data_IF_730933158068
#
_entry.id   IF_730933158068
#
_cell.length_a   1.000
_cell.length_b   1.000
_cell.length_c   1.000
_cell.angle_alpha   90.00
_cell.angle_beta   90.00
_cell.angle_gamma   90.00
#
_symmetry.space_group_name_H-M   'P 1'
#
loop_
_entity.id
_entity.type
_entity.pdbx_description
1 polymer ?
#
# COMPACT_ATOMS: atom_id res chain seq x y z
N UNK A 1 -8.67 -2.05 28.41
CA UNK A 1 -8.39 -0.89 28.93
C UNK A 1 -6.94 -0.54 29.43
N UNK A 2 -6.32 -1.45 29.53
CA UNK A 2 -4.51 -1.31 29.31
C UNK A 2 -3.84 -0.94 28.59
N UNK A 3 -4.42 -1.16 27.40
CA UNK A 3 -4.02 -1.16 25.98
C UNK A 3 -4.53 0.31 25.57
N UNK A 4 -5.17 0.88 25.95
CA UNK A 4 -5.61 2.51 25.76
C UNK A 4 -4.96 3.44 26.70
N UNK A 5 -4.44 2.90 27.70
CA UNK A 5 -3.30 3.72 28.61
C UNK A 5 -2.00 3.80 27.96
N UNK A 6 -0.98 2.97 27.57
CA UNK A 6 -0.02 2.57 27.03
C UNK A 6 -0.07 3.65 25.65
N UNK A 7 -1.72 3.53 24.51
CA UNK A 7 -1.39 4.70 23.29
C UNK A 7 -1.57 5.50 24.09
N UNK A 8 -2.11 6.25 25.06
CA UNK A 8 -2.24 7.73 25.75
C UNK A 8 -1.07 8.07 26.37
N UNK A 9 -0.10 6.87 26.84
CA UNK A 9 1.29 7.55 27.79
C UNK A 9 1.88 7.83 26.20
N UNK A 10 2.26 7.02 25.00
CA UNK A 10 3.11 7.37 24.23
C UNK A 10 2.43 8.89 23.58
N UNK A 11 1.62 9.04 23.57
CA UNK A 11 1.09 10.81 23.51
C UNK A 11 1.43 12.00 24.09
N UNK A 12 2.24 11.72 25.44
CA UNK A 12 3.00 12.27 26.54
C UNK A 12 4.29 12.66 26.29
N UNK A 13 4.90 12.12 25.19
CA UNK A 13 6.44 12.08 25.01
C UNK A 13 6.68 13.70 24.19
N UNK A 14 7.63 14.42 24.81
CA UNK A 14 8.12 15.27 23.56
C UNK A 14 8.96 14.63 22.12
N UNK A 15 8.89 15.31 21.04
CA UNK A 15 8.95 15.13 19.71
C UNK A 15 10.83 15.02 19.88
N UNK A 16 11.99 14.35 19.44
CA UNK A 16 12.85 13.79 19.88
C UNK A 16 13.71 13.68 18.34
N UNK A 17 14.51 15.06 18.27
CA UNK A 17 15.14 15.54 17.31
C UNK A 17 16.10 14.42 17.30
N UNK A 18 16.54 13.54 16.41
CA UNK A 18 18.20 12.50 16.31
C UNK A 18 18.90 12.93 15.32
N UNK A 19 18.54 13.76 14.38
CA UNK A 19 19.09 14.29 12.96
C UNK A 19 20.53 15.32 13.21
N UNK A 20 21.00 15.67 12.02
CA UNK A 20 22.02 16.45 11.87
C UNK A 20 20.99 18.30 12.69
N UNK A 21 22.20 18.86 13.13
CA UNK A 21 21.31 20.39 13.26
C UNK A 21 20.45 20.78 12.25
N UNK A 22 19.61 21.39 12.57
CA UNK A 22 18.46 21.81 11.50
C UNK A 22 18.91 23.67 11.33
N UNK A 23 19.77 24.13 10.51
CA UNK A 23 20.05 25.36 10.26
C UNK A 23 19.01 25.54 8.84
N UNK A 24 17.70 26.35 9.66
CA UNK A 24 17.23 27.10 9.23
C UNK A 24 17.68 28.01 8.26
N UNK A 25 18.20 28.58 6.91
CA UNK A 25 18.71 29.06 6.18
C UNK A 25 18.24 30.23 6.23
N UNK A 26 18.49 31.45 6.83
CA UNK A 26 17.92 32.64 7.17
C UNK A 26 17.44 32.98 5.83
N UNK A 27 16.59 33.35 5.57
CA UNK A 27 15.62 33.74 4.69
C UNK A 27 15.93 35.43 4.34
N UNK A 28 17.31 35.77 4.55
CA UNK A 28 18.07 37.11 4.33
C UNK A 28 16.64 37.20 2.48
N UNK A 29 16.30 38.27 2.03
CA UNK A 29 15.34 38.54 1.09
C UNK A 29 17.48 38.78 0.74
N UNK A 30 17.39 38.50 -0.42
CA UNK A 30 18.31 38.58 -1.61
C UNK A 30 17.99 40.65 -1.97
N UNK A 31 17.98 41.62 -1.23
CA UNK A 31 17.17 42.54 -1.69
C UNK A 31 17.62 43.39 -3.47
N UNK A 32 18.60 42.58 -4.06
CA UNK A 32 19.27 42.96 -4.85
C UNK A 32 19.03 42.20 -6.64
N UNK A 33 17.56 41.69 -6.11
CA UNK A 33 16.99 41.34 -7.76
C UNK A 33 17.02 42.64 -8.66
N UNK A 34 17.76 42.76 -9.38
CA UNK A 34 17.73 43.65 -10.61
C UNK A 34 16.15 43.54 -11.30
N UNK A 35 15.99 44.78 -11.41
CA UNK A 35 14.61 44.92 -12.40
C UNK A 35 14.72 44.37 -13.27
N UNK A 36 14.35 43.20 -13.94
CA UNK A 36 14.28 42.82 -15.05
C UNK A 36 12.56 43.01 -15.59
N UNK A 37 12.84 44.39 -15.96
CA UNK A 37 11.54 45.15 -17.01
C UNK A 37 11.42 43.82 -18.06
N UNK A 38 11.48 43.56 -18.37
CA UNK A 38 11.40 41.78 -19.42
C UNK A 38 10.44 40.89 -18.92
N UNK A 39 10.69 40.37 -17.80
CA UNK A 39 9.81 39.84 -16.66
C UNK A 39 8.67 40.45 -16.82
N UNK A 40 8.37 41.26 -16.54
CA UNK A 40 7.55 42.29 -16.08
C UNK A 40 6.28 42.41 -17.60
N UNK A 41 7.09 42.39 -18.07
CA UNK A 41 6.16 42.37 -19.67
C UNK A 41 5.84 40.99 -20.31
N UNK A 42 6.52 40.33 -19.55
CA UNK A 42 5.75 38.28 -20.09
C UNK A 42 4.48 37.76 -18.60
N UNK A 43 4.89 38.33 -17.86
CA UNK A 43 3.99 38.29 -16.92
C UNK A 43 2.77 38.77 -16.97
N UNK A 44 2.53 39.88 -17.49
CA UNK A 44 1.36 40.81 -17.66
C UNK A 44 0.91 39.86 -19.04
N UNK A 45 1.14 39.94 -19.90
CA UNK A 45 1.00 38.79 -21.10
C UNK A 45 0.93 37.39 -21.43
N UNK A 46 0.75 37.15 -19.46
CA UNK A 46 0.88 35.49 -19.30
C UNK A 46 1.50 34.38 -20.05
N UNK A 47 2.92 34.69 -20.90
CA UNK A 47 3.98 34.09 -21.46
C UNK A 47 5.04 33.42 -20.48
N UNK A 48 5.39 33.90 -19.31
CA UNK A 48 6.20 33.86 -18.30
C UNK A 48 6.14 32.37 -17.63
N UNK A 49 7.30 31.45 -18.09
CA UNK A 49 7.57 30.21 -17.69
C UNK A 49 8.69 30.27 -16.89
N UNK A 50 8.58 29.89 -15.68
CA UNK A 50 9.43 29.55 -14.35
C UNK A 50 10.31 27.63 -14.85
N UNK A 51 11.31 27.43 -15.06
CA UNK A 51 11.71 26.13 -15.30
C UNK A 51 12.25 25.66 -13.88
N UNK A 52 10.92 24.16 -13.91
CA UNK A 52 10.90 23.86 -12.73
C UNK A 52 12.04 22.89 -12.20
N UNK A 53 13.01 22.63 -12.68
CA UNK A 53 14.39 22.16 -12.33
C UNK A 53 15.19 23.31 -11.53
N UNK A 54 14.96 24.36 -11.93
CA UNK A 54 15.60 25.88 -10.74
C UNK A 54 14.62 25.58 -9.59
N UNK A 55 13.94 25.20 -9.41
CA UNK A 55 12.58 26.10 -8.37
C UNK A 55 13.40 24.51 -7.29
N UNK A 56 13.33 23.35 -7.89
CA UNK A 56 13.85 22.52 -7.27
C UNK A 56 15.20 22.00 -6.65
N UNK A 57 16.05 23.11 -7.50
CA UNK A 57 17.63 23.02 -6.48
C UNK A 57 18.01 22.96 -5.42
N UNK A 58 19.02 22.56 -4.95
CA UNK A 58 18.70 22.69 -3.70
C UNK A 58 19.62 23.75 -3.20
N UNK A 59 19.91 24.74 -3.91
CA UNK A 59 20.06 25.96 -3.54
C UNK A 59 18.78 27.23 -3.85
N UNK A 60 17.73 26.64 -4.33
CA UNK A 60 16.88 27.61 -4.26
C UNK A 60 15.43 27.10 -3.64
N UNK A 61 15.73 25.93 -3.20
CA UNK A 61 14.86 24.97 -2.24
C UNK A 61 14.52 24.64 -1.15
N UNK A 62 15.01 26.19 -0.24
CA UNK A 62 15.46 26.24 1.44
C UNK A 62 14.33 25.23 2.30
N UNK A 63 13.09 25.03 1.90
CA UNK A 63 12.36 23.83 2.55
C UNK A 63 12.03 22.85 2.07
N UNK A 64 12.83 22.50 1.23
CA UNK A 64 12.88 21.20 0.28
C UNK A 64 13.02 19.94 2.03
N UNK A 65 13.75 20.35 3.29
CA UNK A 65 13.82 19.44 4.54
C UNK A 65 12.33 19.06 5.09
N UNK A 66 12.02 20.30 5.24
CA UNK A 66 10.85 20.21 6.00
C UNK A 66 9.64 19.69 4.92
N UNK A 67 9.42 19.89 3.80
CA UNK A 67 8.55 19.19 3.17
C UNK A 67 8.68 18.04 3.23
N UNK A 68 9.82 17.64 2.88
CA UNK A 68 10.71 15.98 2.94
C UNK A 68 10.07 14.99 4.35
N UNK A 69 10.20 16.21 5.83
CA UNK A 69 9.76 15.56 7.25
C UNK A 69 8.27 15.61 7.74
N UNK A 70 7.46 16.14 6.86
CA UNK A 70 6.05 16.52 6.66
C UNK A 70 5.46 15.25 6.04
N UNK A 71 6.41 15.12 4.83
CA UNK A 71 5.78 14.07 3.78
C UNK A 71 5.99 12.41 4.60
N UNK A 72 7.22 12.67 5.49
CA UNK A 72 7.72 11.11 5.73
C UNK A 72 6.75 10.88 7.43
N UNK A 73 6.53 11.84 7.91
CA UNK A 73 5.17 11.99 8.92
C UNK A 73 3.99 11.08 8.48
N UNK A 74 3.66 11.97 7.37
CA UNK A 74 2.39 11.30 6.97
C UNK A 74 2.39 9.91 6.80
N UNK A 75 3.25 9.93 6.22
CA UNK A 75 3.56 8.29 5.70
C UNK A 75 4.02 7.35 6.89
N UNK A 76 4.32 7.92 8.23
CA UNK A 76 4.37 6.99 9.01
C UNK A 76 6.01 6.64 9.48
N UNK A 77 6.12 7.34 8.61
CA UNK A 77 8.32 6.57 8.61
C UNK A 77 8.88 6.40 9.56
N UNK A 78 8.81 7.72 10.29
CA UNK A 78 9.76 7.59 11.46
C UNK A 78 9.47 6.98 13.05
N UNK A 79 7.98 6.83 12.96
CA UNK A 79 7.17 5.81 13.95
C UNK A 79 7.33 4.41 13.46
N UNK A 80 7.51 3.89 12.52
CA UNK A 80 7.67 2.61 12.02
C UNK A 80 9.38 1.76 12.04
N UNK A 81 10.42 2.86 12.01
CA UNK A 81 11.56 2.75 12.16
C UNK A 81 12.30 3.13 13.56
N UNK A 82 11.60 4.30 13.64
CA UNK A 82 12.89 4.53 14.91
C UNK A 82 11.55 4.74 16.30
N UNK A 83 10.24 4.21 15.69
CA UNK A 83 9.49 4.30 17.26
C UNK A 83 9.21 5.87 17.63
N UNK A 84 7.52 6.21 18.21
CA UNK A 84 7.73 7.23 18.65
C UNK A 84 8.45 7.31 20.12
N UNK A 85 9.32 8.51 20.32
CA UNK A 85 8.76 10.11 19.72
C UNK A 85 9.64 10.70 18.65
N UNK A 86 10.64 9.85 18.20
CA UNK A 86 11.84 10.03 17.53
C UNK A 86 11.40 10.47 16.17
N UNK A 87 12.18 11.44 15.44
CA UNK A 87 12.02 11.71 14.13
C UNK A 87 13.38 12.70 13.85
N UNK A 88 13.84 12.99 12.68
CA UNK A 88 14.47 13.97 11.91
C UNK A 88 14.60 14.68 10.89
N UNK A 89 15.27 15.77 10.67
CA UNK A 89 14.98 16.61 9.54
C UNK A 89 15.59 16.23 8.23
N UNK A 90 15.68 15.72 7.32
CA UNK A 90 16.34 14.94 6.19
C UNK A 90 16.95 16.44 5.57
N UNK A 91 17.83 16.58 5.67
CA UNK A 91 18.75 17.85 5.35
C UNK A 91 19.70 17.36 4.03
N UNK A 92 20.40 16.48 3.89
CA UNK A 92 20.76 15.69 2.77
C UNK A 92 20.36 15.08 1.69
N UNK A 93 19.98 16.09 0.48
CA UNK A 93 19.43 15.70 -0.79
C UNK A 93 20.34 14.27 -1.68
N UNK A 94 19.46 13.23 -1.46
CA UNK A 94 20.28 12.50 -2.43
C UNK A 94 19.11 11.67 -2.97
N UNK A 95 19.22 11.04 -4.32
CA UNK A 95 18.50 10.54 -5.61
C UNK A 95 19.02 9.18 -5.58
N UNK A 96 18.41 8.40 -5.27
CA UNK A 96 18.03 6.68 -5.90
C UNK A 96 17.50 6.71 -7.04
N UNK A 97 18.51 6.06 -7.96
CA UNK A 97 17.76 6.04 -9.28
C UNK A 97 17.36 3.98 -9.55
N UNK A 98 16.32 4.05 -10.26
CA UNK A 98 16.85 2.31 -10.69
C UNK A 98 16.81 2.51 -12.56
N UNK A 99 17.50 1.93 -13.11
CA UNK A 99 18.17 1.38 -14.58
C UNK A 99 17.26 0.79 -15.16
N UNK A 100 16.03 0.74 -16.33
CA UNK A 100 15.41 -0.37 -16.77
C UNK A 100 16.45 -0.61 -18.32
N UNK A 101 16.83 -1.82 -18.65
CA UNK A 101 17.07 -1.81 -19.44
C UNK A 101 16.22 -2.73 -20.97
N UNK A 102 15.60 -1.21 -21.68
CA UNK A 102 14.63 -2.00 -22.50
C UNK A 102 15.10 -2.62 -23.70
N UNK A 103 16.09 -3.40 -23.52
CA UNK A 103 16.78 -4.49 -24.74
C UNK A 103 16.20 -5.46 -24.76
N UNK A 104 15.49 -6.06 -23.71
CA UNK A 104 14.77 -7.17 -23.81
C UNK A 104 13.13 -7.03 -24.65
N UNK A 105 12.70 -6.29 -24.60
CA UNK A 105 11.61 -5.56 -25.03
C UNK A 105 11.30 -6.25 -26.57
N UNK A 106 12.63 -5.61 -27.43
CA UNK A 106 12.71 -5.81 -28.61
C UNK A 106 12.97 -7.21 -29.50
N UNK A 107 11.71 -7.78 -29.62
CA UNK A 107 12.26 -8.74 -30.64
C UNK A 107 12.22 -8.70 -32.05
N UNK A 108 13.50 -8.89 -32.86
CA UNK A 108 13.72 -8.90 -34.04
C UNK A 108 13.51 -7.07 -35.10
N UNK A 109 14.91 -7.34 -35.09
CA UNK A 109 15.82 -7.29 -36.08
C UNK A 109 17.27 -7.10 -36.29
N UNK A 110 18.32 -7.95 -36.41
CA UNK A 110 19.64 -8.20 -36.54
C UNK A 110 19.70 -7.92 -37.93
N UNK A 111 19.92 -6.31 -38.27
CA UNK A 111 21.22 -5.78 -39.69
C UNK A 111 21.25 -4.28 -39.54
N UNK A 112 22.40 -4.09 -38.25
CA UNK A 112 23.13 -3.16 -39.29
C UNK A 112 24.51 -2.80 -37.69
N UNK A 113 25.44 -2.85 -38.00
CA UNK A 113 26.77 -2.72 -36.89
C UNK A 113 26.79 -0.86 -37.00
N UNK A 114 25.88 -0.41 -35.99
CA UNK A 114 26.34 1.16 -35.58
C UNK A 114 25.57 1.29 -34.25
N UNK A 115 26.81 1.82 -33.77
CA UNK A 115 26.62 2.46 -32.04
C UNK A 115 25.34 3.00 -31.71
N UNK A 116 24.24 1.68 -30.85
CA UNK A 116 23.07 2.17 -30.66
C UNK A 116 23.44 2.82 -28.87
N UNK A 117 22.87 3.84 -29.06
CA UNK A 117 22.70 4.57 -27.74
C UNK A 117 21.54 3.85 -27.42
N UNK A 118 21.66 2.87 -26.64
CA UNK A 118 21.17 2.81 -25.34
C UNK A 118 20.15 3.57 -24.47
N UNK A 119 19.45 3.55 -25.08
CA UNK A 119 18.14 4.92 -24.22
C UNK A 119 17.90 4.14 -22.88
N UNK A 120 18.75 4.66 -21.87
CA UNK A 120 18.65 3.37 -20.04
C UNK A 120 17.85 4.60 -19.55
N UNK A 121 16.48 4.37 -19.74
CA UNK A 121 15.66 5.25 -19.02
C UNK A 121 15.88 4.81 -17.76
N UNK A 122 15.60 6.14 -16.95
CA UNK A 122 16.01 6.23 -15.20
C UNK A 122 14.80 6.49 -14.68
N UNK A 123 14.45 5.69 -13.67
CA UNK A 123 13.28 6.02 -12.82
C UNK A 123 13.75 6.56 -10.84
N UNK A 124 14.18 7.52 -11.35
CA UNK A 124 14.07 8.45 -9.76
C UNK A 124 13.20 7.98 -8.87
N UNK A 125 13.68 7.79 -7.12
CA UNK A 125 13.17 7.56 -6.32
C UNK A 125 12.56 9.01 -5.02
N UNK A 126 11.02 9.03 -5.05
CA UNK A 126 11.22 10.47 -4.61
C UNK A 126 10.55 9.81 -3.17
N UNK A 127 9.70 10.74 -2.69
CA UNK A 127 8.78 10.42 -1.67
C UNK A 127 7.36 10.13 -1.93
N UNK A 128 7.77 8.71 -1.83
CA UNK A 128 6.17 8.11 -2.05
C UNK A 128 6.15 7.88 -3.51
N UNK A 129 6.24 7.77 -4.66
CA UNK A 129 6.39 7.30 -5.62
C UNK A 129 5.71 5.85 -6.00
N UNK A 130 5.12 5.38 -6.92
CA UNK A 130 5.04 4.27 -7.03
C UNK A 130 6.06 3.23 -7.99
N UNK A 131 6.61 2.52 -7.85
CA UNK A 131 7.82 1.96 -8.49
C UNK A 131 7.75 0.55 -8.68
N UNK A 132 7.66 -0.34 -9.48
CA UNK A 132 7.06 -1.88 -9.78
C UNK A 132 8.36 -2.62 -9.39
N UNK A 133 8.14 -3.83 -8.89
CA UNK A 133 9.13 -4.70 -8.36
C UNK A 133 10.18 -5.64 -9.74
N UNK A 134 9.32 -5.46 -10.86
CA UNK A 134 9.99 -5.49 -11.87
C UNK A 134 10.91 -4.35 -12.62
N UNK A 135 11.21 -2.99 -11.90
CA UNK A 135 12.05 -1.90 -12.31
C UNK A 135 12.68 -2.28 -11.07
N UNK A 136 12.81 -2.84 -9.94
CA UNK A 136 13.65 -2.53 -8.87
C UNK A 136 14.09 -4.10 -8.59
N UNK A 137 14.11 -4.82 -9.81
CA UNK A 137 14.76 -5.88 -9.21
C UNK A 137 16.51 -6.15 -9.47
N UNK A 138 16.94 -5.21 -9.85
CA UNK A 138 18.50 -4.56 -9.67
C UNK A 138 18.53 -3.58 -8.69
N UNK A 139 19.45 -3.36 -7.93
CA UNK A 139 19.83 -2.15 -7.17
C UNK A 139 20.30 -0.97 -7.74
N UNK A 140 19.33 0.06 -7.50
CA UNK A 140 19.32 1.23 -7.51
C UNK A 140 20.55 1.87 -7.81
N UNK A 141 21.11 2.98 -8.60
CA UNK A 141 22.67 3.93 -8.49
C UNK A 141 22.35 4.68 -7.54
N UNK A 142 23.01 5.47 -7.00
CA UNK A 142 23.30 6.11 -6.02
C UNK A 142 23.22 7.61 -6.10
N UNK A 143 22.54 8.77 -6.76
CA UNK A 143 23.75 9.82 -6.58
C UNK A 143 23.94 11.18 -5.11
N UNK A 144 24.67 10.98 -5.00
CA UNK A 144 25.25 11.59 -3.51
C UNK A 144 26.06 13.13 -3.70
N UNK A 145 25.68 13.42 -5.21
CA UNK A 145 26.68 14.99 -5.49
C UNK A 145 26.38 15.85 -4.37
N UNK A 146 25.27 16.18 -3.58
CA UNK A 146 24.91 17.37 -3.08
C UNK A 146 25.12 16.88 -1.77
N UNK A 147 26.03 15.50 -0.85
CA UNK A 147 26.00 15.32 0.29
C UNK A 147 27.62 16.29 0.36
N UNK A 148 28.12 16.80 1.51
CA UNK A 148 29.44 16.92 2.14
C UNK A 148 30.63 16.04 1.50
N UNK A 149 31.58 16.67 0.97
CA UNK A 149 32.64 15.13 0.28
C UNK A 149 33.30 14.96 1.99
N UNK A 150 33.26 15.35 3.02
CA UNK A 150 33.84 15.21 3.80
C UNK A 150 33.62 14.22 4.70
N UNK A 151 32.71 13.70 4.95
CA UNK A 151 32.33 12.56 5.51
C UNK A 151 31.97 11.26 4.36
N UNK A 152 31.90 10.39 5.10
CA UNK A 152 31.33 8.95 4.41
C UNK A 152 30.06 8.83 4.71
N UNK A 153 29.15 7.95 3.98
CA UNK A 153 27.63 7.76 4.03
C UNK A 153 27.90 6.35 4.37
N UNK A 154 26.41 5.85 5.14
CA UNK A 154 25.80 4.72 5.22
C UNK A 154 24.32 5.17 4.82
N UNK A 155 24.20 4.12 3.82
CA UNK A 155 22.82 3.82 3.41
C UNK A 155 22.47 2.58 3.75
N UNK A 156 21.15 2.43 3.97
CA UNK A 156 19.96 1.49 4.42
C UNK A 156 18.33 1.68 3.56
N UNK A 157 18.90 0.23 3.23
CA UNK A 157 16.92 0.10 2.60
C UNK A 157 16.43 -0.71 3.47
N UNK A 158 15.32 -0.39 4.13
CA UNK A 158 14.57 -1.38 4.80
C UNK A 158 12.72 -0.96 4.06
N UNK A 159 12.44 -2.21 4.59
CA UNK A 159 11.35 -2.14 4.52
C UNK A 159 10.64 -2.66 6.06
N UNK A 160 9.66 -1.55 6.64
CA UNK A 160 8.77 -1.82 7.97
C UNK A 160 7.09 -2.46 7.98
N UNK A 161 6.99 -3.28 6.27
CA UNK A 161 5.69 -3.45 6.53
C UNK A 161 5.78 -5.05 5.84
N UNK A 162 7.32 -5.71 6.49
CA UNK A 162 7.59 -7.29 6.22
C UNK A 162 8.31 -7.43 7.35
N UNK A 163 8.17 -8.78 7.68
CA UNK A 163 7.02 -9.59 7.33
C UNK A 163 5.77 -9.79 8.11
N UNK A 164 5.02 -10.05 7.00
CA UNK A 164 3.35 -10.35 7.58
C UNK A 164 3.47 -11.62 8.36
N UNK A 165 2.83 -11.79 9.53
CA UNK A 165 2.61 -13.07 10.13
C UNK A 165 2.92 -13.03 11.39
N UNK A 166 3.36 -12.33 12.61
CA UNK A 166 3.21 -12.91 14.32
C UNK A 166 1.83 -13.29 14.24
N UNK A 167 1.69 -14.59 15.12
CA UNK A 167 0.16 -14.79 15.70
C UNK A 167 -0.16 -13.70 16.82
N UNK A 168 0.94 -13.11 17.48
CA UNK A 168 0.76 -12.04 18.10
C UNK A 168 0.86 -10.44 17.28
N UNK A 169 0.04 -9.93 16.77
CA UNK A 169 -0.14 -8.39 16.72
C UNK A 169 0.14 -7.31 17.76
N UNK A 170 1.03 -8.25 19.21
CA UNK A 170 1.63 -7.11 20.16
C UNK A 170 3.27 -7.37 20.09
N UNK A 171 3.70 -7.67 19.10
CA UNK A 171 5.48 -7.07 18.66
C UNK A 171 4.94 -5.69 17.61
N UNK A 172 5.95 -4.85 18.62
CA UNK A 172 6.33 -3.55 17.55
C UNK A 172 7.53 -3.95 16.14
N UNK A 173 7.01 -3.73 14.94
CA UNK A 173 8.14 -3.86 14.07
C UNK A 173 8.87 -5.24 13.71
N UNK A 174 8.06 -5.48 12.80
CA UNK A 174 8.47 -6.81 12.04
C UNK A 174 9.23 -5.78 11.28
N UNK A 175 10.66 -5.63 10.22
CA UNK A 175 10.83 -4.76 9.55
C UNK A 175 11.96 -5.64 8.30
N UNK A 176 12.19 -6.06 7.56
CA UNK A 176 13.15 -6.62 6.30
C UNK A 176 14.46 -5.15 6.23
N UNK A 177 15.11 -5.29 6.21
CA UNK A 177 16.43 -5.59 5.36
C UNK A 177 16.78 -5.70 4.10
N UNK A 178 16.36 -4.72 2.93
CA UNK A 178 16.63 -4.89 1.61
C UNK A 178 18.07 -4.39 1.39
N UNK A 179 18.53 -4.40 1.98
CA UNK A 179 19.84 -3.51 1.13
C UNK A 179 20.72 -2.40 2.46
N UNK A 180 22.07 -2.55 2.84
CA UNK A 180 23.05 -2.33 3.37
C UNK A 180 24.03 -1.52 2.46
N UNK A 181 24.89 -0.53 2.73
CA UNK A 181 25.89 -0.30 2.09
C UNK A 181 26.61 1.04 2.70
N UNK A 182 27.87 0.42 3.28
CA UNK A 182 28.60 1.28 4.07
C UNK A 182 29.89 2.01 3.39
N UNK A 183 30.06 3.01 3.90
CA UNK A 183 31.71 3.67 3.78
C UNK A 183 31.22 4.29 2.36
N UNK A 184 30.39 4.73 1.92
CA UNK A 184 29.86 5.92 0.23
C UNK A 184 30.70 6.94 0.64
N UNK A 185 31.25 7.37 -0.52
CA UNK A 185 32.12 8.87 -0.91
C UNK A 185 31.01 9.30 -1.67
N UNK A 186 31.04 10.50 -1.18
CA UNK A 186 30.07 11.70 -2.17
C UNK A 186 30.51 11.93 -3.61
N UNK A 187 29.46 11.68 -4.65
CA UNK A 187 29.66 11.17 -5.94
C UNK A 187 28.70 11.06 -6.60
N UNK A 188 28.32 11.30 -8.26
CA UNK A 188 27.36 10.74 -9.01
C UNK A 188 27.14 9.45 -9.19
N UNK A 189 27.71 8.62 -8.83
CA UNK A 189 28.15 7.16 -8.46
C UNK A 189 28.36 6.51 -7.35
N UNK A 190 27.74 6.85 -5.62
CA UNK A 190 27.90 6.45 -4.71
C UNK A 190 28.58 5.12 -4.46
N UNK A 191 29.62 4.76 -4.44
CA UNK A 191 30.07 3.17 -4.28
C UNK A 191 30.98 3.28 -3.07
N UNK A 192 30.95 1.81 -2.35
CA UNK A 192 31.04 2.15 -0.64
C UNK A 192 31.08 0.03 -0.50
N UNK A 193 31.55 -0.11 0.65
CA UNK A 193 31.57 -1.12 1.10
C UNK A 193 29.89 -2.27 1.18
N UNK A 194 29.37 -3.14 0.18
CA UNK A 194 27.90 -3.79 0.73
C UNK A 194 28.22 -4.62 1.38
N UNK A 195 27.41 -4.35 3.02
CA UNK A 195 27.65 -5.01 3.83
C UNK A 195 26.04 -6.12 3.93
N UNK A 196 25.08 -5.68 3.27
CA UNK A 196 23.86 -6.49 3.08
C UNK A 196 23.38 -6.31 1.92
N UNK A 197 23.74 -7.75 0.87
CA UNK A 197 23.32 -7.72 -0.41
C UNK A 197 22.23 -7.33 -0.73
N UNK A 198 21.71 -6.42 -2.04
CA UNK A 198 20.50 -6.29 -2.21
C UNK A 198 19.09 -7.46 -2.43
N UNK A 199 18.36 -6.85 -1.73
CA UNK A 199 17.18 -7.62 -1.76
C UNK A 199 15.87 -7.10 -2.67
N UNK A 200 15.63 -7.77 -3.84
CA UNK A 200 14.49 -6.68 -4.59
C UNK A 200 13.38 -6.28 -3.53
N UNK A 201 12.40 -5.58 -3.87
CA UNK A 201 10.97 -5.77 -2.99
C UNK A 201 10.39 -6.71 -3.50
N UNK A 202 9.67 -7.48 -2.77
CA UNK A 202 8.88 -8.35 -2.57
C UNK A 202 7.53 -8.24 -2.03
N UNK A 203 6.87 -7.37 -2.29
CA UNK A 203 5.39 -7.27 -1.74
C UNK A 203 4.53 -8.03 -2.27
N UNK A 204 3.69 -9.16 -1.02
CA UNK A 204 3.10 -10.05 -1.22
C UNK A 204 1.59 -10.08 -1.59
N UNK A 205 1.47 -10.84 -2.93
CA UNK A 205 0.08 -10.73 -3.24
C UNK A 205 -1.22 -10.66 -2.15
N UNK A 206 -2.08 -9.27 -2.20
CA UNK A 206 -3.39 -9.32 -1.49
C UNK A 206 -3.18 -8.59 -0.22
N UNK A 207 -1.53 -7.79 -0.07
CA UNK A 207 -1.27 -7.70 1.04
C UNK A 207 -1.32 -5.47 0.66
N UNK A 208 -1.54 -5.13 -0.53
CA UNK A 208 -1.36 -3.79 -0.93
C UNK A 208 -0.07 -3.38 -1.22
N UNK A 209 0.44 -1.93 -0.62
CA UNK A 209 1.70 -0.99 -0.82
C UNK A 209 2.41 -1.41 -0.29
N UNK A 210 3.85 -1.85 0.08
CA UNK A 210 4.36 -2.14 0.83
C UNK A 210 5.57 -0.16 1.01
N UNK A 211 6.02 0.13 1.69
CA UNK A 211 7.14 1.02 1.92
C UNK A 211 8.83 0.62 1.88
N UNK A 212 8.79 0.79 0.59
CA UNK A 212 11.08 0.69 0.90
C UNK A 212 11.61 2.08 0.86
N UNK A 213 11.98 2.04 2.17
CA UNK A 213 12.57 2.83 3.13
C UNK A 213 14.07 3.23 2.72
N UNK A 214 14.84 4.56 2.16
CA UNK A 214 16.14 4.68 2.34
C UNK A 214 16.59 5.72 3.06
N UNK A 215 17.32 4.70 4.41
CA UNK A 215 18.04 5.95 5.46
C UNK A 215 19.54 5.97 4.79
N UNK A 216 19.80 7.85 4.73
CA UNK A 216 21.11 7.91 4.75
C UNK A 216 21.78 8.35 6.28
N UNK A 217 22.48 7.75 6.58
CA UNK A 217 23.53 7.99 7.84
C UNK A 217 24.75 8.96 7.58
N UNK A 218 25.02 9.58 8.38
CA UNK A 218 26.42 10.35 8.06
C UNK A 218 27.59 9.54 8.95
N UNK A 219 28.61 9.32 8.73
CA UNK A 219 29.53 8.85 9.55
C UNK A 219 30.47 10.13 9.90
N UNK A 220 30.23 9.80 11.34
CA UNK A 220 30.77 11.21 11.85
C UNK A 220 32.43 11.11 12.73
N UNK A 221 32.86 9.78 12.66
CA UNK A 221 33.81 9.77 13.00
C UNK A 221 34.89 8.92 12.37
N UNK A 222 34.22 8.96 11.09
CA UNK A 222 34.87 8.66 9.33
C UNK A 222 34.45 6.87 9.24
N UNK A 223 35.68 5.76 8.77
CA UNK A 223 34.97 4.84 8.64
C UNK A 223 34.08 3.91 9.36
N UNK A 224 33.30 3.50 9.17
CA UNK A 224 32.78 2.79 10.18
C UNK A 224 32.59 0.57 10.25
N UNK A 225 33.05 -0.45 10.75
CA UNK A 225 32.53 -1.29 10.62
C UNK A 225 31.52 -2.02 10.70
N UNK A 226 30.46 -2.46 9.91
CA UNK A 226 29.58 -2.62 10.44
C UNK A 226 29.58 -4.76 9.92
N UNK A 227 30.62 -5.00 10.29
CA UNK A 227 30.67 -6.76 9.50
C UNK A 227 30.14 -7.37 10.24
N UNK A 228 29.80 -7.07 11.95
CA UNK A 228 28.98 -7.82 12.72
C UNK A 228 27.63 -7.66 11.78
N UNK A 229 26.99 -6.90 10.87
CA UNK A 229 25.48 -7.27 10.38
C UNK A 229 25.85 -7.85 9.41
N UNK A 230 26.97 -8.02 9.11
CA UNK A 230 27.43 -8.36 7.35
C UNK A 230 26.20 -10.02 7.07
N UNK A 231 25.62 -10.34 5.94
CA UNK A 231 24.97 -11.22 5.86
C UNK A 231 25.44 -11.47 4.64
N UNK A 232 25.74 -12.40 4.41
CA UNK A 232 26.10 -13.55 3.14
C UNK A 232 24.74 -13.37 1.96
N UNK A 233 24.87 -14.48 0.69
CA UNK A 233 23.79 -14.75 0.01
C UNK A 233 23.04 -15.55 0.90
N UNK A 234 21.63 -15.28 0.33
CA UNK A 234 20.25 -15.87 0.59
C UNK A 234 20.40 -17.62 0.76
N UNK A 235 20.55 -17.71 2.12
CA UNK A 235 21.16 -19.49 2.56
C UNK A 235 20.18 -19.89 3.17
N UNK A 236 18.81 -19.95 3.01
CA UNK A 236 17.83 -20.82 4.13
C UNK A 236 16.58 -19.44 4.22
N UNK A 237 16.02 -19.66 5.23
CA UNK A 237 14.59 -18.73 5.71
C UNK A 237 15.18 -17.11 5.26
N UNK A 238 14.45 -16.98 4.68
CA UNK A 238 14.54 -15.28 4.31
C UNK A 238 14.02 -14.62 5.74
N UNK A 239 13.00 -15.05 6.22
CA UNK A 239 12.88 -14.18 7.89
C UNK A 239 13.96 -14.15 8.93
N UNK A 240 14.74 -15.08 9.21
CA UNK A 240 15.57 -14.72 9.92
C UNK A 240 17.16 -14.11 9.42
N UNK A 241 17.40 -13.97 8.03
CA UNK A 241 18.09 -13.74 7.43
C UNK A 241 18.19 -12.08 7.14
N UNK A 242 16.75 -11.59 7.23
CA UNK A 242 16.38 -10.44 6.27
C UNK A 242 16.00 -9.38 7.70
N UNK A 243 15.50 -10.25 9.02
CA UNK A 243 14.84 -9.68 10.27
C UNK A 243 15.98 -8.38 10.71
N UNK A 244 15.27 -7.36 10.66
CA UNK A 244 16.34 -6.30 10.96
C UNK A 244 15.17 -5.02 11.76
N UNK A 245 15.84 -4.50 12.83
CA UNK A 245 15.12 -3.43 13.51
C UNK A 245 15.84 -2.15 13.75
N UNK A 246 15.94 -1.48 12.94
CA UNK A 246 16.02 -0.24 12.27
C UNK A 246 16.27 0.72 13.60
N UNK A 247 15.39 0.64 15.11
CA UNK A 247 15.48 1.37 16.27
C UNK A 247 16.96 0.63 16.92
N UNK A 248 17.10 -0.45 16.74
CA UNK A 248 18.20 -1.04 18.01
C UNK A 248 19.65 -0.93 16.99
N UNK A 249 19.81 -0.95 15.93
CA UNK A 249 20.98 -0.51 15.03
C UNK A 249 21.23 0.43 15.46
N UNK A 250 20.51 1.79 15.26
CA UNK A 250 20.42 3.01 15.29
C UNK A 250 21.61 3.38 16.36
N UNK A 251 20.51 2.67 17.83
CA UNK A 251 20.89 2.94 19.12
C UNK A 251 22.22 2.59 19.72
N UNK A 252 22.40 1.02 18.52
CA UNK A 252 23.93 0.48 19.29
C UNK A 252 25.13 1.81 18.48
N UNK A 253 24.61 2.13 17.12
CA UNK A 253 25.91 3.26 16.39
C UNK A 253 25.39 4.59 16.83
N UNK A 254 24.56 5.35 17.79
CA UNK A 254 24.03 6.69 17.97
C UNK A 254 25.68 7.65 17.84
N UNK A 255 26.75 7.07 18.41
CA UNK A 255 27.93 7.60 18.24
C UNK A 255 28.40 8.21 17.25
N UNK A 256 28.31 7.10 16.48
CA UNK A 256 29.20 6.80 14.78
C UNK A 256 28.39 7.41 13.92
N UNK A 257 27.71 7.27 13.47
CA UNK A 257 26.40 7.40 12.44
C UNK A 257 24.72 8.20 13.17
N UNK A 258 24.55 9.45 11.97
CA UNK A 258 23.58 10.42 12.59
C UNK A 258 22.82 10.58 11.44
N UNK A 259 21.37 9.99 11.50
CA UNK A 259 20.47 9.61 9.84
C UNK A 259 20.51 11.45 9.61
N UNK A 260 20.48 11.51 8.12
CA UNK A 260 20.99 12.46 7.54
C UNK A 260 20.16 13.09 6.47
N UNK A 261 19.63 11.88 5.85
CA UNK A 261 19.00 11.71 4.88
C UNK A 261 17.88 10.59 4.65
N UNK A 262 16.76 10.85 3.47
CA UNK A 262 15.31 10.59 3.42
C UNK A 262 14.90 10.19 1.98
N UNK A 263 14.59 9.06 1.55
CA UNK A 263 13.95 8.93 0.67
C UNK A 263 13.23 7.52 0.32
N UNK A 264 11.97 7.67 -0.01
CA UNK A 264 11.13 6.33 -0.09
C UNK A 264 10.55 6.09 -1.12
N UNK A 265 10.02 4.60 -1.70
CA UNK A 265 9.21 4.44 -2.61
C UNK A 265 7.92 3.57 -2.21
N UNK A 266 6.59 3.59 -2.65
CA UNK A 266 5.81 2.35 -2.59
C UNK A 266 6.23 1.29 -4.12
N UNK A 267 5.32 0.24 -3.20
CA UNK A 267 5.39 -1.17 -4.36
C UNK A 267 4.39 -1.85 -4.03
N UNK A 268 3.72 -2.30 -4.81
CA UNK A 268 2.95 -3.23 -4.59
C UNK A 268 3.04 -4.27 -5.51
N UNK A 269 2.16 -5.89 -5.33
CA UNK A 269 2.56 -7.41 -6.11
C UNK A 269 2.02 -7.19 -7.80
N UNK A 270 3.40 -7.86 -8.04
CA UNK A 270 3.48 -7.86 -9.70
C UNK A 270 4.32 -9.19 -10.46
N UNK A 271 3.73 -9.95 -11.13
CA UNK A 271 4.47 -10.91 -11.89
C UNK A 271 5.69 -11.32 -11.60
N UNK A 272 7.11 -10.40 -11.07
CA UNK A 272 8.11 -10.63 -11.03
C UNK A 272 8.51 -11.13 -10.22
N UNK A 273 8.06 -10.09 -8.60
CA UNK A 273 7.64 -11.14 -7.24
C UNK A 273 7.54 -12.98 -7.82
N UNK A 274 6.53 -12.74 -8.25
CA UNK A 274 6.29 -14.81 -8.06
C UNK A 274 7.28 -15.53 -8.40
N UNK A 275 7.81 -14.77 -9.63
CA UNK A 275 8.85 -15.30 -10.22
C UNK A 275 10.47 -15.53 -9.86
N UNK A 276 10.13 -14.36 -8.95
CA UNK A 276 11.67 -14.28 -7.96
C UNK A 276 11.47 -15.37 -6.99
N UNK A 277 10.11 -15.53 -6.14
CA UNK A 277 9.80 -16.46 -5.24
C UNK A 277 10.24 -18.12 -5.77
N UNK A 278 10.12 -18.29 -6.83
CA UNK A 278 9.76 -19.64 -7.74
C UNK A 278 11.54 -20.26 -8.12
N UNK A 279 11.63 -19.19 -8.69
CA UNK A 279 13.28 -19.18 -9.29
C UNK A 279 14.33 -19.20 -8.66
N UNK A 280 14.41 -18.10 -7.16
CA UNK A 280 15.67 -17.99 -6.48
C UNK A 280 15.17 -18.43 -5.50
N UNK A 281 14.13 -18.01 -4.38
CA UNK A 281 14.18 -18.67 -3.43
C UNK A 281 13.68 -20.43 -3.18
N UNK A 282 13.42 -20.28 -4.40
CA UNK A 282 12.41 -21.73 -3.79
C UNK A 282 11.68 -22.17 -3.46
N UNK A 283 10.88 -21.54 -2.97
CA UNK A 283 9.92 -21.02 -1.75
C UNK A 283 8.88 -21.31 -2.43
N UNK A 284 7.41 -21.28 -2.11
CA UNK A 284 5.63 -21.02 -2.29
C UNK A 284 5.79 -19.91 -1.68
N UNK A 285 5.17 -18.63 -3.23
CA UNK A 285 4.59 -17.42 -2.10
C UNK A 285 3.82 -17.36 -1.68
N UNK A 286 3.85 -16.72 -0.66
CA UNK A 286 2.62 -16.24 0.36
C UNK A 286 1.36 -15.35 -0.28
N UNK A 287 0.07 -15.57 -0.20
CA UNK A 287 -0.88 -15.10 -1.03
C UNK A 287 -1.99 -14.94 0.50
N UNK A 288 -2.58 -13.39 0.31
CA UNK A 288 -3.08 -12.90 1.67
C UNK A 288 -4.31 -12.37 0.82
N UNK A 289 -5.39 -12.65 1.62
CA UNK A 289 -6.52 -12.30 1.32
C UNK A 289 -7.30 -11.21 2.43
N UNK A 290 -7.59 -9.76 2.35
CA UNK A 290 -8.68 -9.19 3.00
C UNK A 290 -9.70 -9.70 3.91
N UNK A 291 -9.73 -10.07 4.91
CA UNK A 291 -10.65 -11.11 5.78
C UNK A 291 -12.15 -9.37 6.54
N UNK A 292 -12.77 -8.89 5.31
CA UNK A 292 -13.81 -7.84 6.32
C UNK A 292 -14.41 -8.59 7.54
N UNK A 293 -14.60 -7.96 9.07
CA UNK A 293 -15.30 -8.52 9.98
C UNK A 293 -16.72 -8.68 9.28
N UNK A 294 -17.07 -9.79 10.07
CA UNK A 294 -18.43 -10.15 9.87
C UNK A 294 -19.48 -8.97 9.93
N UNK A 295 -20.23 -8.64 9.44
CA UNK A 295 -21.42 -7.55 10.02
C UNK A 295 -22.03 -8.12 10.85
N UNK A 296 -21.67 -7.18 12.04
CA UNK A 296 -22.33 -7.23 13.47
C UNK A 296 -24.05 -7.40 13.40
N UNK A 297 -24.52 -8.33 13.83
CA UNK A 297 -26.25 -8.77 13.40
C UNK A 297 -26.55 -8.25 14.43
N UNK A 298 -27.70 -7.52 14.94
CA UNK A 298 -28.33 -7.40 16.67
C UNK A 298 -28.98 -8.93 16.66
N UNK A 299 -28.78 -8.81 18.11
CA UNK A 299 -29.60 -10.05 18.34
C UNK A 299 -30.99 -10.27 18.17
N UNK A 300 -31.06 -11.26 17.79
CA UNK A 300 -32.67 -12.35 16.98
C UNK A 300 -33.37 -11.93 17.95
N UNK A 301 -34.74 -11.39 17.62
CA UNK A 301 -35.80 -11.01 18.53
C UNK A 301 -37.07 -12.05 18.44
N UNK A 302 -37.94 -13.03 18.85
CA UNK A 302 -38.73 -13.50 18.73
C UNK A 302 -39.90 -12.85 17.58
N UNK A 303 -39.97 -11.45 18.17
CA UNK A 303 -41.17 -11.05 17.29
C UNK A 303 -40.44 -9.16 16.83
N UNK A 304 -39.65 -9.21 15.76
CA UNK A 304 -39.21 -8.05 15.35
C UNK A 304 -39.97 -7.10 15.36
N UNK A 305 -40.51 -6.29 16.09
CA UNK A 305 -41.74 -5.23 15.96
C UNK A 305 -40.66 -3.96 15.49
N UNK A 306 -41.48 -3.51 14.62
CA UNK A 306 -40.95 -2.14 13.57
C UNK A 306 -40.92 -1.03 14.75
N UNK A 307 -40.75 -1.38 15.65
CA UNK A 307 -40.33 -0.06 16.88
C UNK A 307 -39.11 0.80 17.16
N UNK A 308 -39.67 2.20 16.21
CA UNK A 308 -38.51 3.31 16.54
C UNK A 308 -37.95 3.49 15.42
N UNK A 309 -38.26 2.58 13.91
CA UNK A 309 -38.21 3.23 12.36
C UNK A 309 -39.15 4.18 12.28
N UNK A 310 -40.44 4.00 12.44
CA UNK A 310 -41.60 5.10 11.99
C UNK A 310 -41.50 6.44 12.23
N UNK A 311 -40.33 6.89 12.72
CA UNK A 311 -39.96 8.33 12.50
C UNK A 311 -38.70 7.70 11.40
N UNK A 312 -38.71 8.51 10.26
CA UNK A 312 -37.52 8.82 9.37
C UNK A 312 -36.72 9.25 10.11
N UNK A 313 -35.47 8.82 10.62
CA UNK A 313 -34.34 9.26 11.35
C UNK A 313 -34.00 10.40 10.64
N UNK A 314 -34.38 11.70 10.64
CA UNK A 314 -34.27 13.29 10.13
C UNK A 314 -31.94 13.33 10.68
N UNK A 315 -31.56 13.29 10.41
CA UNK A 315 -29.92 14.51 10.68
C UNK A 315 -30.55 15.26 11.46
N UNK A 316 -29.70 15.65 12.79
CA UNK A 316 -29.97 16.39 13.82
C UNK A 316 -30.17 17.77 13.24
N UNK A 317 -29.51 18.00 12.07
CA UNK A 317 -29.23 19.08 11.03
C UNK A 317 -30.41 18.92 9.87
N UNK A 318 -31.51 18.26 9.92
CA UNK A 318 -32.29 18.03 8.66
C UNK A 318 -31.93 17.58 7.46
N UNK A 319 -30.75 16.77 7.36
CA UNK A 319 -30.25 16.50 6.13
C UNK A 319 -30.97 14.76 5.77
N UNK A 320 -31.18 14.61 4.51
CA UNK A 320 -31.33 13.48 4.17
C UNK A 320 -30.51 12.10 4.80
N UNK A 321 -30.67 11.23 5.40
CA UNK A 321 -30.03 10.53 5.76
C UNK A 321 -29.32 9.83 3.97
N UNK A 322 -28.33 9.87 3.47
CA UNK A 322 -27.80 8.63 2.35
C UNK A 322 -28.39 7.33 2.87
N UNK A 323 -29.31 7.40 1.09
CA UNK A 323 -29.43 5.68 1.29
C UNK A 323 -28.58 5.24 1.30
N UNK A 324 -28.55 3.76 1.97
CA UNK A 324 -27.54 2.86 2.48
C UNK A 324 -26.30 3.35 2.91
N UNK A 325 -26.37 2.85 4.52
CA UNK A 325 -25.34 1.76 4.61
C UNK A 325 -25.98 0.90 5.79
N UNK A 326 -26.50 0.91 7.16
CA UNK A 326 -26.17 0.45 8.09
C UNK A 326 -27.83 0.48 9.11
N UNK A 327 -28.76 0.40 8.13
CA UNK A 327 -29.91 1.08 8.58
C UNK A 327 -31.07 0.50 8.60
N UNK A 328 -31.84 -0.43 8.91
CA UNK A 328 -33.41 -1.31 8.87
C UNK A 328 -34.11 -0.55 8.11
N UNK A 329 -34.46 0.26 7.55
CA UNK A 329 -35.23 0.83 6.79
C UNK A 329 -36.47 0.37 6.81
N UNK A 330 -37.86 1.31 6.89
CA UNK A 330 -39.33 0.69 7.39
C UNK A 330 -39.70 -0.75 6.09
N UNK A 331 -39.21 -1.20 5.66
CA UNK A 331 -39.78 -2.46 4.65
C UNK A 331 -38.76 -3.40 4.44
N UNK A 332 -38.76 -3.88 5.35
CA UNK A 332 -37.84 -5.35 5.80
C UNK A 332 -38.87 -5.86 5.80
N UNK A 333 -39.44 -6.95 4.81
CA UNK A 333 -40.34 -7.88 5.33
C UNK A 333 -39.90 -8.83 5.87
N UNK A 334 -40.98 -9.89 6.63
CA UNK A 334 -40.72 -10.42 7.54
C UNK A 334 -39.39 -11.69 7.16
N UNK A 335 -39.58 -12.27 6.22
CA UNK A 335 -38.78 -13.29 5.37
C UNK A 335 -37.30 -12.54 5.18
N UNK A 336 -37.29 -11.73 5.09
CA UNK A 336 -35.69 -10.75 4.83
C UNK A 336 -34.95 -10.54 6.21
N UNK A 337 -35.99 -10.55 7.14
CA UNK A 337 -35.35 -10.53 8.58
C UNK A 337 -34.91 -11.77 9.24
N UNK A 338 -35.83 -12.81 8.76
CA UNK A 338 -35.46 -14.25 9.10
C UNK A 338 -34.18 -14.35 8.14
N UNK A 339 -33.80 -14.37 7.09
CA UNK A 339 -32.96 -14.67 6.00
C UNK A 339 -31.61 -14.10 6.67
N UNK A 340 -31.59 -12.89 7.29
CA UNK A 340 -30.17 -12.48 7.81
C UNK A 340 -29.73 -13.64 9.09
N UNK A 341 -30.68 -14.10 9.78
CA UNK A 341 -30.20 -14.77 11.03
C UNK A 341 -30.42 -16.43 10.69
N UNK A 342 -30.42 -16.57 9.11
CA UNK A 342 -30.24 -17.91 8.68
C UNK A 342 -29.05 -18.22 8.62
N UNK A 343 -28.71 -19.41 8.64
CA UNK A 343 -27.06 -19.48 7.98
C UNK A 343 -27.41 -19.77 6.52
N UNK A 344 -25.89 -19.35 6.20
CA UNK A 344 -26.16 -19.30 4.49
C UNK A 344 -26.35 -20.14 3.58
N UNK A 345 -25.25 -21.26 4.36
CA UNK A 345 -25.47 -22.92 4.03
C UNK A 345 -26.42 -23.62 3.95
N UNK A 346 -27.40 -23.36 5.13
CA UNK A 346 -28.84 -23.68 4.67
C UNK A 346 -29.50 -23.28 3.55
N UNK A 347 -29.44 -21.59 3.39
CA UNK A 347 -30.37 -21.10 2.34
C UNK A 347 -29.42 -21.29 0.71
N UNK A 348 -28.46 -21.52 0.47
CA UNK A 348 -27.75 -22.35 -0.33
C UNK A 348 -28.27 -23.42 -0.64
N UNK A 349 -28.68 -24.53 0.34
CA UNK A 349 -28.68 -25.59 -0.20
C UNK A 349 -30.67 -25.94 -0.29
N UNK A 350 -31.65 -24.62 0.38
CA UNK A 350 -32.66 -24.84 -0.26
C UNK A 350 -32.66 -24.43 -1.82
N UNK A 351 -31.98 -23.40 -2.02
CA UNK A 351 -31.50 -22.80 -3.62
C UNK A 351 -31.43 -23.93 -4.40
N UNK A 352 -30.30 -24.71 -4.14
CA UNK A 352 -29.45 -25.82 -4.89
C UNK A 352 -30.69 -26.59 -5.06
N UNK A 353 -31.66 -27.46 -3.93
CA UNK A 353 -32.38 -28.59 -4.10
C UNK A 353 -33.83 -27.98 -5.12
N UNK A 354 -34.29 -26.30 -4.69
CA UNK A 354 -35.27 -26.38 -5.71
C UNK A 354 -34.65 -25.70 -7.02
N UNK A 355 -33.15 -25.86 -7.84
CA UNK A 355 -32.41 -25.70 -8.79
C UNK A 355 -32.88 -27.52 -8.97
N UNK A 356 -32.26 -28.69 -8.88
CA UNK A 356 -32.85 -29.55 -9.25
C UNK A 356 -33.51 -30.22 -9.04
N UNK A 357 -34.61 -29.45 -8.75
CA UNK A 357 -36.24 -30.13 -8.55
C UNK A 357 -36.86 -29.09 -9.73
N UNK A 358 -36.09 -28.19 -10.38
CA UNK A 358 -36.80 -27.27 -11.42
C UNK A 358 -35.73 -28.05 -12.92
N UNK A 359 -34.57 -28.15 -12.64
CA UNK A 359 -34.08 -28.64 -14.04
C UNK A 359 -34.08 -29.92 -14.36
N UNK A 360 -34.41 -31.00 -13.15
CA UNK A 360 -34.26 -32.16 -13.05
C UNK A 360 -32.32 -32.97 -12.70
N UNK A 361 -32.42 -33.81 -12.82
CA UNK A 361 -30.80 -34.86 -12.93
C UNK A 361 -30.31 -34.19 -13.90
N UNK A 362 -29.38 -33.64 -13.75
CA UNK A 362 -28.31 -32.76 -14.54
C UNK A 362 -27.19 -33.83 -15.13
N UNK A 363 -27.16 -34.87 -14.69
CA UNK A 363 -26.41 -36.42 -14.86
C UNK A 363 -27.21 -36.63 -16.10
N UNK A 364 -28.49 -36.90 -16.48
CA UNK A 364 -29.28 -37.24 -17.05
C UNK A 364 -29.95 -36.59 -18.36
N UNK A 365 -29.35 -36.33 -19.63
CA UNK A 365 -29.44 -36.00 -20.39
C UNK A 365 -30.79 -35.91 -21.09
N UNK A 366 -31.84 -37.14 -20.80
CA UNK A 366 -32.94 -37.68 -21.29
C UNK A 366 -34.20 -36.91 -20.56
N UNK A 367 -33.83 -36.52 -19.32
CA UNK A 367 -34.60 -35.96 -18.68
C UNK A 367 -35.20 -34.60 -18.94
N UNK A 368 -36.47 -34.58 -18.98
CA UNK A 368 -36.78 -32.96 -19.73
C UNK A 368 -36.42 -31.64 -18.55
N UNK A 369 -35.79 -30.78 -19.02
CA UNK A 369 -35.88 -29.89 -18.33
C UNK A 369 -36.80 -28.90 -17.99
N UNK A 370 -37.59 -28.75 -16.79
CA UNK A 370 -38.84 -28.23 -16.44
C UNK A 370 -39.25 -26.55 -17.52
N UNK A 371 -40.59 -27.13 -18.35
CA UNK A 371 -40.26 -25.89 -19.31
C UNK A 371 -40.25 -24.29 -18.83
N UNK A 372 -38.88 -23.40 -18.84
CA UNK A 372 -39.37 -21.56 -18.29
C UNK A 372 -40.37 -21.24 -18.63
N UNK A 373 -41.22 -20.43 -17.61
CA UNK A 373 -42.34 -19.77 -18.39
C UNK A 373 -42.00 -18.37 -18.90
N UNK A 374 -41.84 -18.60 -20.31
CA UNK A 374 -41.49 -17.67 -21.04
C UNK A 374 -42.09 -16.13 -20.76
N UNK A 375 -43.22 -16.11 -20.25
CA UNK A 375 -43.97 -14.85 -19.40
C UNK A 375 -44.31 -15.46 -18.24
N UNK A 376 -43.23 -15.53 -17.30
CA UNK A 376 -43.42 -15.82 -15.84
C UNK A 376 -44.56 -14.67 -15.05
N UNK A 377 -45.28 -13.67 -15.46
CA UNK A 377 -45.84 -12.83 -15.01
C UNK A 377 -47.60 -12.85 -15.69
N UNK A 378 -47.10 -13.49 -16.75
CA UNK A 378 -48.42 -13.71 -17.41
C UNK A 378 -49.52 -15.08 -17.11
N UNK A 379 -48.72 -15.90 -15.88
CA UNK A 379 -49.48 -17.29 -15.53
C UNK A 379 -49.89 -16.40 -14.44
N UNK A 380 -51.24 -17.29 -14.11
CA UNK A 380 -52.06 -16.68 -12.90
C UNK A 380 -51.60 -17.33 -11.45
N UNK A 381 -51.39 -16.55 -10.70
CA UNK A 381 -51.07 -17.89 -9.20
C UNK A 381 -52.49 -18.20 -8.69
N UNK A 382 -51.93 -19.61 -7.76
CA UNK A 382 -53.46 -20.13 -7.54
C UNK A 382 -54.49 -18.89 -6.07
N UNK A 383 -55.65 -19.46 -6.17
CA UNK A 383 -56.39 -18.38 -5.67
C UNK A 383 -56.04 -18.74 -4.45
N UNK A 384 -56.00 -17.82 -3.14
CA UNK A 384 -56.01 -18.16 -1.61
C UNK A 384 -55.33 -17.95 -1.51
N UNK A 385 -54.12 -17.44 -2.16
CA UNK A 385 -52.45 -17.79 -1.55
C UNK A 385 -52.54 -16.44 -1.26
N UNK A 386 -51.50 -16.91 0.52
CA UNK A 386 -51.06 -15.36 1.49
C UNK A 386 -50.63 -14.37 0.13
N UNK A 387 -50.55 -13.19 0.57
CA UNK A 387 -49.65 -12.29 -0.57
C UNK A 387 -48.31 -11.97 -0.01
N UNK A 388 -47.88 -12.62 1.21
CA UNK A 388 -46.41 -12.50 1.39
C UNK A 388 -45.94 -14.08 0.54
N UNK A 389 -46.33 -14.92 0.50
CA UNK A 389 -46.54 -15.80 -0.24
C UNK A 389 -46.48 -15.89 -2.18
N UNK A 390 -47.38 -14.93 -2.58
CA UNK A 390 -47.52 -14.42 -3.68
C UNK A 390 -46.32 -13.46 -4.29
N UNK A 391 -45.61 -12.58 -3.34
CA UNK A 391 -44.25 -11.74 -3.22
C UNK A 391 -43.18 -12.85 -3.38
N UNK A 392 -43.35 -13.64 -2.79
CA UNK A 392 -42.33 -14.42 -2.83
C UNK A 392 -41.97 -15.47 -4.30
N UNK A 393 -43.38 -15.99 -4.49
CA UNK A 393 -43.40 -16.75 -5.82
C UNK A 393 -43.28 -15.79 -7.19
N UNK A 394 -43.67 -14.43 -6.65
CA UNK A 394 -43.51 -13.50 -8.01
C UNK A 394 -41.87 -13.46 -8.48
N UNK A 395 -41.37 -13.40 -7.06
CA UNK A 395 -39.65 -13.23 -7.52
C UNK A 395 -39.17 -14.03 -7.71
N UNK A 396 -39.67 -15.36 -7.32
CA UNK A 396 -38.97 -16.89 -7.85
C UNK A 396 -38.82 -16.87 -9.07
N UNK A 397 -40.25 -16.51 -9.80
CA UNK A 397 -40.66 -16.87 -11.15
C UNK A 397 -39.74 -15.21 -12.20
N UNK A 398 -39.62 -14.54 -11.57
CA UNK A 398 -38.75 -13.20 -11.90
C UNK A 398 -37.55 -13.11 -11.93
N UNK A 399 -36.66 -14.48 -11.07
CA UNK A 399 -35.37 -14.18 -10.87
C UNK A 399 -34.64 -12.95 -9.92
N UNK A 400 -35.52 -12.64 -9.08
CA UNK A 400 -35.42 -11.36 -8.16
C UNK A 400 -34.70 -11.78 -6.75
N UNK A 401 -33.22 -10.89 -6.31
CA UNK A 401 -32.75 -11.17 -5.25
C UNK A 401 -32.49 -12.63 -5.00
N UNK A 402 -33.07 -13.41 -3.91
CA UNK A 402 -31.99 -14.57 -3.67
C UNK A 402 -31.93 -15.74 -4.70
N UNK A 403 -33.37 -15.74 -5.79
CA UNK A 403 -33.54 -16.35 -6.61
C UNK A 403 -32.94 -16.21 -8.38
N UNK A 404 -31.99 -15.29 -8.45
CA UNK A 404 -31.16 -15.14 -9.38
C UNK A 404 -30.57 -16.17 -10.16
N UNK A 405 -29.94 -17.09 -9.18
CA UNK A 405 -28.79 -18.49 -9.25
C UNK A 405 -29.62 -19.56 -9.38
N UNK A 406 -30.98 -19.44 -9.62
CA UNK A 406 -32.11 -21.03 -9.83
C UNK A 406 -31.34 -21.55 -10.97
N UNK A 407 -31.04 -20.98 -12.04
CA UNK A 407 -30.70 -21.13 -13.25
C UNK A 407 -29.07 -21.92 -13.19
N UNK A 408 -28.74 -23.39 -13.58
CA UNK A 408 -27.97 -23.58 -14.19
C UNK A 408 -26.80 -22.80 -14.47
N UNK A 409 -24.89 -22.52 -13.96
CA UNK A 409 -24.19 -22.35 -14.94
C UNK A 409 -24.73 -22.58 -16.52
N UNK A 410 -24.81 -22.03 -16.88
CA UNK A 410 -24.92 -22.64 -18.68
C UNK A 410 -23.54 -22.08 -19.11
N UNK A 411 -23.17 -22.90 -19.49
CA UNK A 411 -21.87 -22.85 -19.93
C UNK A 411 -21.27 -22.18 -21.25
#
# INVERSE_FOLDING_TARGET
LELTQDLLESSSLLPVDIGLPYNAGLLLPNRSQQKKTELEAAARKLTLRVPVDTIHSTSEDTQAPVRRLLVAQHYGVFNSLFGPPHFFVPQVDFKPYFLENLGDRTSVDLSSEQNTLVEVDQYPVYMGNLITPELAMTPPSVDLSSAPSDYLWTLVMTCPDEPFGDEDGLLPTNEYVHWMVANLRAGPEATGDEIIPYLPPLPYLGTGYHRYIFTLYRQDMGKVDLTEFSRDHIEGDLRTQRSFHTLEFYRRLESQLTPAGLAFFQSSWDESVRMYFRNVLDIPEPIFEVQWPTPRLPPQERYPVANSWNKARRHPHGLPLIRERYGAHNDVSFDVYLDRYRDRKELNEELIRERLRNEGNPLDPDEPRRIRLEYPAAVPLPKGMPSWWVKQETQRRLRHGRWRHLEGHDG
#
